data_IF_643326350190
#
_entry.id   IF_643326350190
#
_cell.length_a   1.000
_cell.length_b   1.000
_cell.length_c   1.000
_cell.angle_alpha   90.00
_cell.angle_beta   90.00
_cell.angle_gamma   90.00
#
_symmetry.space_group_name_H-M   'P 1'
#
loop_
_entity.id
_entity.type
_entity.pdbx_description
1 polymer ?
#
# COMPACT_ATOMS: atom_id res chain seq x y z
N UNK A 1 -12.51 11.16 7.28
CA UNK A 1 -11.82 9.84 6.64
C UNK A 1 -12.68 8.98 6.71
N UNK A 2 -13.14 8.57 8.15
CA UNK A 2 -13.69 7.31 8.39
C UNK A 2 -15.11 7.52 7.91
N UNK A 3 -15.38 8.84 7.71
CA UNK A 3 -17.01 9.10 6.73
C UNK A 3 -16.72 8.74 5.50
N UNK A 4 -16.27 9.28 4.98
CA UNK A 4 -15.10 9.15 3.50
C UNK A 4 -15.48 7.50 3.14
N UNK A 5 -14.40 6.61 4.03
CA UNK A 5 -14.56 5.39 3.75
C UNK A 5 -15.86 4.52 3.71
N UNK A 6 -16.98 4.62 5.06
CA UNK A 6 -18.24 3.78 4.90
C UNK A 6 -18.97 4.56 3.75
N UNK A 7 -18.43 5.58 2.88
CA UNK A 7 -19.35 5.82 1.81
C UNK A 7 -18.49 5.50 0.55
N UNK A 8 -17.98 4.59 0.86
CA UNK A 8 -16.68 4.31 -0.50
C UNK A 8 -16.22 5.19 -1.02
N UNK A 9 -15.89 6.40 -0.87
CA UNK A 9 -15.11 7.69 -1.22
C UNK A 9 -14.04 8.20 -1.31
N UNK A 10 -13.74 6.92 -0.33
CA UNK A 10 -11.70 7.44 -0.05
C UNK A 10 -10.93 6.03 -1.08
N UNK A 11 -10.23 6.36 -1.74
CA UNK A 11 -9.00 5.86 -2.55
C UNK A 11 -8.06 5.98 -1.50
N UNK A 12 -6.85 5.20 -1.73
CA UNK A 12 -5.68 5.00 -1.18
C UNK A 12 -4.78 4.92 -2.28
N UNK A 13 -3.75 5.84 -2.62
CA UNK A 13 -2.97 6.03 -3.65
C UNK A 13 -1.55 5.79 -2.75
N UNK A 14 -0.47 5.24 -4.15
CA UNK A 14 0.90 4.78 -3.22
C UNK A 14 1.65 4.66 -4.15
N UNK A 15 3.09 4.54 -4.22
CA UNK A 15 4.56 4.95 -5.15
C UNK A 15 4.20 6.26 -5.61
N UNK A 16 4.01 7.75 -4.72
CA UNK A 16 4.16 8.72 -4.67
C UNK A 16 5.74 8.91 -4.39
N UNK A 17 6.16 10.39 -5.14
CA UNK A 17 7.45 10.96 -4.22
C UNK A 17 6.81 11.51 -2.84
N UNK A 18 8.10 10.31 -1.51
CA UNK A 18 7.64 11.04 -0.52
C UNK A 18 7.88 12.94 -0.52
N UNK A 19 8.50 13.53 -1.10
CA UNK A 19 8.54 15.20 -1.39
C UNK A 19 7.44 15.79 -1.55
N UNK A 20 6.46 15.01 -2.00
CA UNK A 20 5.00 15.94 -2.77
C UNK A 20 4.05 16.13 -1.66
N UNK A 21 3.46 17.49 -1.74
CA UNK A 21 2.69 17.84 -1.06
C UNK A 21 0.94 17.21 -1.27
N UNK A 22 0.20 17.69 -0.22
CA UNK A 22 -1.09 17.01 -0.78
C UNK A 22 -1.93 17.73 -1.58
N UNK A 23 -1.44 19.18 -1.71
CA UNK A 23 -2.02 20.02 -3.08
C UNK A 23 -1.26 19.73 -4.06
N UNK A 24 -0.24 18.76 -4.24
CA UNK A 24 0.33 18.51 -5.31
C UNK A 24 -0.54 17.36 -5.85
N UNK A 25 -0.80 16.37 -5.11
CA UNK A 25 -1.38 15.33 -5.61
C UNK A 25 -3.03 15.37 -5.96
N UNK A 26 -3.30 16.48 -5.12
CA UNK A 26 -4.64 17.31 -5.58
C UNK A 26 -4.71 17.39 -7.30
N UNK A 27 -3.48 18.52 -7.50
CA UNK A 27 -3.15 18.66 -8.83
C UNK A 27 -3.29 17.39 -10.01
N UNK A 28 -2.13 16.87 -9.37
CA UNK A 28 -1.73 15.68 -10.36
C UNK A 28 -3.66 14.84 -10.68
N UNK A 29 -4.54 14.68 -9.90
CA UNK A 29 -5.42 13.89 -9.56
C UNK A 29 -6.34 14.60 -10.35
N UNK A 30 -6.47 15.98 -10.04
CA UNK A 30 -7.09 16.85 -11.02
C UNK A 30 -7.20 17.14 -12.95
N UNK A 31 -5.66 16.77 -12.82
CA UNK A 31 -5.18 16.93 -14.27
C UNK A 31 -4.84 16.00 -15.25
N UNK A 32 -4.78 14.39 -14.10
CA UNK A 32 -4.65 13.16 -14.94
C UNK A 32 -6.55 12.86 -15.23
N UNK A 33 -6.92 12.77 -13.77
CA UNK A 33 -8.70 11.70 -13.77
C UNK A 33 -9.66 12.67 -14.34
N UNK A 34 -9.10 14.25 -14.37
CA UNK A 34 -10.50 15.26 -14.45
C UNK A 34 -11.49 15.31 -13.42
N UNK A 35 -10.91 15.05 -12.16
CA UNK A 35 -11.82 14.65 -10.79
C UNK A 35 -11.24 15.74 -9.89
N UNK A 36 -12.90 16.40 -8.92
CA UNK A 36 -12.03 17.37 -7.81
C UNK A 36 -11.83 16.12 -6.72
N UNK A 37 -10.88 16.46 -5.49
CA UNK A 37 -10.95 15.92 -5.04
C UNK A 37 -10.11 16.66 -3.64
N UNK A 38 -10.02 15.91 -2.63
CA UNK A 38 -9.34 16.37 -1.12
C UNK A 38 -8.15 15.34 -0.82
N UNK A 39 -7.03 15.58 -0.92
CA UNK A 39 -5.34 14.71 -0.56
C UNK A 39 -5.20 14.92 0.33
N UNK A 40 -4.74 13.79 1.48
CA UNK A 40 -3.94 13.96 2.56
C UNK A 40 -2.66 12.84 2.20
N UNK A 41 -1.52 13.05 1.99
CA UNK A 41 -0.01 12.61 2.18
C UNK A 41 -0.46 11.68 3.87
N UNK A 42 0.26 10.71 3.85
CA UNK A 42 0.33 10.19 5.19
C UNK A 42 1.64 10.42 5.52
N UNK A 43 1.46 10.77 6.60
CA UNK A 43 3.00 10.83 7.03
C UNK A 43 3.68 9.63 7.11
N UNK A 44 5.45 9.79 7.06
CA UNK A 44 6.32 8.61 7.06
C UNK A 44 6.72 8.56 8.56
N UNK A 45 6.26 7.19 8.80
CA UNK A 45 6.77 6.52 10.39
C UNK A 45 7.87 5.51 10.14
N UNK A 46 8.62 5.46 11.28
CA UNK A 46 9.86 4.52 11.30
C UNK A 46 9.91 3.46 10.51
N UNK A 47 8.72 2.84 10.14
CA UNK A 47 8.35 1.98 9.38
C UNK A 47 7.89 2.05 8.25
N UNK A 48 7.75 3.10 7.44
CA UNK A 48 7.39 3.13 5.90
C UNK A 48 8.51 3.60 5.05
N UNK A 49 8.45 2.75 4.26
CA UNK A 49 9.38 2.89 2.87
C UNK A 49 9.85 4.17 2.79
N UNK A 50 11.48 4.95 2.78
CA UNK A 50 11.74 5.74 2.51
C UNK A 50 11.73 6.51 0.99
N UNK A 51 11.56 5.32 -0.10
CA UNK A 51 11.55 5.61 -1.29
C UNK A 51 9.77 6.32 -1.84
N UNK A 52 8.95 5.69 -0.98
CA UNK A 52 7.11 5.71 -1.58
C UNK A 52 6.89 6.36 -0.84
N UNK A 53 6.20 7.37 -1.23
CA UNK A 53 5.32 7.97 -0.35
C UNK A 53 3.54 7.46 -0.62
N UNK A 54 2.43 7.52 0.37
CA UNK A 54 1.45 7.20 -0.11
C UNK A 54 0.36 7.93 0.29
N UNK A 55 -0.93 8.64 -0.04
CA UNK A 55 -2.38 8.93 0.30
C UNK A 55 -3.32 9.08 -0.09
N UNK A 56 -4.05 9.22 0.72
CA UNK A 56 -5.81 9.16 1.14
C UNK A 56 -6.02 10.28 0.27
N UNK A 57 -7.02 10.26 -1.05
CA UNK A 57 -7.51 10.99 -1.88
C UNK A 57 -9.07 10.65 -1.70
N UNK A 58 -9.70 11.87 -1.12
CA UNK A 58 -10.73 11.55 -0.44
C UNK A 58 -11.86 12.38 -1.98
N UNK A 59 -13.03 12.19 -2.31
CA UNK A 59 -13.56 12.42 -3.29
C UNK A 59 -15.13 12.64 -2.91
N UNK A 60 -15.93 13.78 -3.49
CA UNK A 60 -17.00 14.14 -2.78
C UNK A 60 -18.27 12.94 -3.08
N UNK A 61 -17.64 12.57 -4.17
CA UNK A 61 -18.92 11.42 -4.42
C UNK A 61 -18.13 9.70 -4.54
N UNK A 62 -19.15 8.86 -4.40
CA UNK A 62 -18.63 7.30 -4.57
C UNK A 62 -18.50 7.36 -6.21
N UNK A 63 -19.26 7.41 -6.96
CA UNK A 63 -18.87 7.32 -8.32
C UNK A 63 -17.58 7.63 -8.62
N UNK A 64 -17.19 8.98 -8.22
CA UNK A 64 -16.12 9.72 -7.97
C UNK A 64 -14.81 8.74 -8.17
N UNK A 65 -14.84 8.30 -6.74
CA UNK A 65 -13.99 7.25 -6.42
C UNK A 65 -13.61 6.11 -7.28
N UNK A 66 -15.18 5.08 -7.78
CA UNK A 66 -15.07 4.31 -8.71
C UNK A 66 -14.76 4.45 -9.94
N UNK A 67 -14.87 5.80 -10.81
CA UNK A 67 -13.90 6.55 -12.10
C UNK A 67 -12.44 6.39 -11.26
N UNK A 68 -12.50 6.93 -10.72
CA UNK A 68 -10.50 7.29 -10.36
C UNK A 68 -9.73 5.49 -10.43
N UNK A 69 -10.30 4.95 -9.47
CA UNK A 69 -9.96 3.51 -10.27
C UNK A 69 -10.07 2.44 -10.73
N UNK A 70 -11.12 3.06 -11.36
CA UNK A 70 -11.51 2.33 -12.80
C UNK A 70 -10.22 2.63 -13.61
N UNK A 71 -10.15 4.09 -13.97
CA UNK A 71 -9.05 4.89 -14.87
C UNK A 71 -7.61 4.27 -14.31
N UNK A 72 -7.56 4.22 -13.12
CA UNK A 72 -6.05 3.51 -12.64
C UNK A 72 -5.70 2.24 -12.86
N UNK A 73 -7.23 1.24 -13.51
CA UNK A 73 -6.66 -0.01 -13.17
C UNK A 73 -6.84 -0.07 -14.73
N UNK A 74 -7.60 0.34 -15.57
CA UNK A 74 -7.63 0.43 -17.24
C UNK A 74 -6.24 1.36 -17.75
N UNK A 75 -5.65 2.36 -17.35
CA UNK A 75 -4.74 3.09 -17.63
C UNK A 75 -3.65 3.12 -16.37
N UNK A 76 -2.37 3.09 -17.32
CA UNK A 76 -0.68 3.53 -16.06
C UNK A 76 -1.06 4.86 -16.27
N UNK A 77 -1.25 5.74 -15.23
CA UNK A 77 -1.22 6.87 -14.80
C UNK A 77 0.47 6.98 -14.43
N UNK A 78 1.56 7.59 -15.32
CA UNK A 78 2.80 7.56 -15.15
C UNK A 78 2.87 9.04 -14.63
N UNK A 79 3.28 9.20 -13.44
CA UNK A 79 4.52 11.06 -13.00
C UNK A 79 5.36 11.05 -13.84
N UNK A 80 5.94 12.00 -13.99
CA UNK A 80 6.81 12.57 -14.67
C UNK A 80 8.30 12.10 -14.29
N UNK A 81 8.48 11.78 -12.75
CA UNK A 81 9.62 10.98 -12.52
C UNK A 81 9.22 9.27 -13.22
N UNK A 82 8.44 9.26 -13.90
CA UNK A 82 8.60 7.37 -14.54
C UNK A 82 7.93 7.12 -13.52
N UNK A 83 7.21 7.18 -12.40
CA UNK A 83 6.43 6.12 -11.37
C UNK A 83 4.97 5.93 -12.14
N UNK A 84 5.01 4.58 -11.68
CA UNK A 84 3.30 4.29 -11.97
C UNK A 84 2.63 4.76 -10.85
N UNK A 85 1.45 5.76 -10.70
CA UNK A 85 0.38 5.79 -9.81
C UNK A 85 -0.50 4.75 -9.36
N UNK A 86 -0.24 4.26 -8.32
CA UNK A 86 -0.98 2.58 -8.74
C UNK A 86 -2.53 3.10 -7.07
N UNK A 87 -3.98 2.59 -7.16
CA UNK A 87 -4.87 3.01 -6.38
C UNK A 87 -5.49 2.35 -6.11
N UNK A 88 -5.51 1.82 -4.72
CA UNK A 88 -6.87 0.75 -4.78
C UNK A 88 -7.91 1.44 -3.48
N UNK A 89 -8.96 0.90 -3.44
CA UNK A 89 -9.81 1.06 -2.49
C UNK A 89 -9.38 1.49 -0.93
N UNK A 90 -9.29 2.46 -0.34
CA UNK A 90 -8.61 2.88 0.73
C UNK A 90 -9.79 2.03 1.73
N UNK A 91 -8.64 1.19 2.71
CA UNK A 91 -8.93 0.61 4.14
C UNK A 91 -8.01 0.99 4.31
N UNK A 92 -7.71 2.20 5.35
CA UNK A 92 -7.28 2.76 6.44
C UNK A 92 -7.19 1.98 7.28
N UNK A 93 -6.28 1.31 8.01
CA UNK A 93 -6.05 1.27 9.10
C UNK A 93 -6.15 1.87 10.19
N UNK A 94 -7.55 2.33 10.49
CA UNK A 94 -7.44 3.25 11.68
C UNK A 94 -6.94 2.75 12.60
N UNK A 95 -5.62 3.37 13.15
CA UNK A 95 -5.48 2.63 14.71
C UNK A 95 -6.44 3.00 15.67
N UNK A 96 -7.11 2.18 16.01
CA UNK A 96 -8.06 2.10 16.60
C UNK A 96 -7.81 2.97 18.65
N UNK A 97 -8.38 2.41 19.54
CA UNK A 97 -7.36 2.63 20.59
C UNK A 97 -6.55 1.92 20.59
N UNK A 98 -5.07 2.53 20.80
CA UNK A 98 -3.85 2.39 20.86
C UNK A 98 -3.92 0.79 22.27
N UNK A 99 -3.99 -0.14 22.24
CA UNK A 99 -3.62 -1.05 23.27
C UNK A 99 -2.37 -0.39 23.93
N UNK A 100 -3.24 0.29 25.33
CA UNK A 100 -2.57 1.37 26.67
C UNK A 100 -1.55 0.69 26.77
N UNK A 101 -1.11 -0.58 26.80
CA UNK A 101 0.38 -1.05 26.77
C UNK A 101 0.93 -1.63 25.52
N UNK A 102 2.35 -1.53 25.17
CA UNK A 102 3.20 -2.04 24.37
C UNK A 102 2.69 -3.66 23.91
N UNK A 103 2.90 -4.37 23.17
CA UNK A 103 3.13 -5.84 23.08
C UNK A 103 1.35 -6.55 23.43
N UNK A 104 0.13 -5.62 23.79
CA UNK A 104 -1.11 -6.72 23.65
C UNK A 104 -1.21 -5.99 22.43
N UNK A 105 -1.74 -7.29 21.90
CA UNK A 105 -2.38 -7.82 20.81
C UNK A 105 -4.45 -8.07 21.13
N UNK A 106 -4.70 -6.42 21.35
CA UNK A 106 -6.36 -6.53 21.69
C UNK A 106 -7.08 -7.09 20.10
N UNK A 107 -7.51 -8.54 20.49
CA UNK A 107 -8.30 -9.25 19.66
C UNK A 107 -9.19 -8.71 20.56
N UNK A 108 -10.42 -7.86 19.31
CA UNK A 108 -12.21 -7.84 19.71
C UNK A 108 -12.60 -9.06 19.26
N UNK A 109 -12.99 -9.28 20.45
CA UNK A 109 -13.73 -11.06 20.19
C UNK A 109 -15.12 -10.87 19.46
N UNK A 110 -15.02 -11.10 18.38
CA UNK A 110 -15.82 -11.49 17.32
C UNK A 110 -16.49 -12.66 17.83
N UNK A 111 -17.19 -12.40 18.56
CA UNK A 111 -18.48 -13.67 19.18
C UNK A 111 -18.17 -14.75 18.65
N UNK A 112 -18.00 -15.90 19.66
CA UNK A 112 -18.07 -17.27 20.27
C UNK A 112 -17.43 -17.33 21.69
N UNK A 113 -17.70 -16.50 22.41
CA UNK A 113 -17.07 -17.36 24.16
C UNK A 113 -17.34 -18.34 24.18
N UNK A 114 -17.30 -19.27 23.48
CA UNK A 114 -18.32 -20.75 24.29
C UNK A 114 -16.38 -21.48 24.60
N UNK A 115 -15.61 -21.51 23.70
CA UNK A 115 -14.59 -22.10 24.53
C UNK A 115 -13.64 -21.14 25.99
N UNK A 116 -13.87 -21.51 26.90
CA UNK A 116 -13.67 -21.20 28.44
C UNK A 116 -12.19 -21.05 27.44
N UNK A 117 -12.32 -19.35 28.54
CA UNK A 117 -10.43 -18.85 28.02
C UNK A 117 -10.25 -19.77 29.92
N UNK A 118 -9.14 -20.62 29.56
CA UNK A 118 -7.72 -20.66 29.98
C UNK A 118 -7.37 -19.62 29.89
N UNK A 119 -7.09 -18.97 30.82
CA UNK A 119 -6.33 -17.75 31.85
C UNK A 119 -4.46 -18.57 30.74
N UNK A 120 -4.53 -18.13 29.48
CA UNK A 120 -3.07 -18.36 29.33
C UNK A 120 -2.33 -16.96 29.00
N UNK A 121 -2.04 -16.27 30.15
CA UNK A 121 -0.68 -15.41 30.22
C UNK A 121 0.15 -15.65 29.58
N UNK A 122 0.22 -15.22 27.75
CA UNK A 122 0.88 -15.37 27.11
C UNK A 122 1.92 -14.36 27.33
N UNK A 123 3.01 -14.65 28.54
CA UNK A 123 4.23 -13.65 28.36
C UNK A 123 5.03 -14.13 27.32
N UNK A 124 5.23 -12.56 26.85
CA UNK A 124 6.57 -12.69 25.88
C UNK A 124 7.40 -13.34 26.16
N UNK A 125 8.03 -14.79 25.62
CA UNK A 125 8.90 -15.30 26.00
C UNK A 125 9.08 -15.98 24.52
N UNK A 126 11.35 -15.77 25.15
CA UNK A 126 11.35 -16.79 23.69
C UNK A 126 11.21 -18.37 24.04
N UNK A 127 10.68 -19.12 23.00
CA UNK A 127 10.90 -20.65 23.26
C UNK A 127 12.30 -21.33 23.30
N UNK A 128 12.17 -22.04 24.27
CA UNK A 128 13.05 -22.50 24.68
C UNK A 128 13.46 -24.07 23.65
N UNK A 129 14.88 -24.30 22.91
CA UNK A 129 15.24 -25.22 21.73
C UNK A 129 14.36 -26.92 22.11
N UNK A 130 13.82 -27.32 23.18
CA UNK A 130 13.30 -28.63 23.81
C UNK A 130 11.68 -28.87 23.53
N UNK A 131 10.91 -27.22 23.02
CA UNK A 131 9.55 -27.17 22.80
C UNK A 131 9.13 -27.21 21.75
N UNK A 132 7.97 -27.86 21.61
CA UNK A 132 7.45 -27.92 19.95
C UNK A 132 6.91 -26.45 19.40
N UNK A 133 7.28 -25.59 20.43
CA UNK A 133 6.97 -24.19 20.02
C UNK A 133 8.24 -23.48 19.18
N UNK A 134 9.24 -23.59 19.80
CA UNK A 134 10.64 -23.38 19.50
C UNK A 134 10.78 -24.47 18.13
N UNK A 135 10.29 -25.63 17.77
CA UNK A 135 10.38 -25.94 16.38
C UNK A 135 9.18 -25.38 15.06
N UNK A 136 8.32 -25.24 15.53
CA UNK A 136 7.37 -24.47 14.66
C UNK A 136 7.92 -23.01 14.40
N UNK A 137 8.49 -22.17 15.37
CA UNK A 137 8.78 -20.57 15.05
C UNK A 137 10.27 -21.28 14.45
N UNK A 138 10.75 -22.11 14.22
CA UNK A 138 12.16 -22.39 13.33
C UNK A 138 11.61 -22.86 11.82
N UNK A 139 10.37 -23.64 11.68
CA UNK A 139 9.78 -23.60 10.26
C UNK A 139 9.00 -22.56 9.86
N UNK A 140 8.31 -21.63 10.07
CA UNK A 140 7.92 -20.50 10.28
C UNK A 140 8.94 -19.68 10.18
N UNK A 141 9.96 -19.28 10.78
CA UNK A 141 11.56 -18.80 10.34
C UNK A 141 11.61 -19.18 9.05
N UNK A 142 11.71 -20.60 8.56
CA UNK A 142 12.69 -20.73 7.53
C UNK A 142 11.85 -20.11 6.30
N UNK A 143 10.18 -20.77 6.64
CA UNK A 143 9.30 -20.01 5.74
C UNK A 143 8.96 -18.69 5.23
N UNK A 144 9.46 -17.76 6.19
CA UNK A 144 9.64 -16.21 6.08
C UNK A 144 10.64 -15.93 5.13
N UNK A 145 11.97 -16.82 5.33
CA UNK A 145 13.05 -16.61 4.73
C UNK A 145 12.86 -17.05 3.19
N UNK A 146 12.13 -17.97 2.98
CA UNK A 146 12.06 -18.64 1.58
C UNK A 146 10.67 -17.06 0.72
N UNK A 147 10.36 -17.07 1.32
CA UNK A 147 8.90 -16.00 1.58
C UNK A 147 9.97 -14.57 0.94
N UNK A 148 10.31 -13.87 1.55
CA UNK A 148 11.52 -13.04 1.40
C UNK A 148 12.39 -13.28 -0.04
N UNK A 149 12.86 -14.17 0.08
CA UNK A 149 13.92 -14.45 -1.06
C UNK A 149 13.31 -14.58 -2.39
N UNK A 150 11.88 -15.41 -2.51
CA UNK A 150 10.76 -15.40 -3.34
C UNK A 150 10.66 -13.78 -3.93
N UNK A 151 10.04 -12.78 -2.79
CA UNK A 151 9.87 -12.13 -3.10
C UNK A 151 10.81 -10.81 -3.58
N UNK A 152 12.07 -11.05 -3.59
CA UNK A 152 13.04 -10.36 -4.25
C UNK A 152 13.72 -10.75 -5.96
N UNK A 153 13.18 -12.21 -5.75
CA UNK A 153 13.25 -12.73 -7.16
C UNK A 153 12.48 -11.55 -8.01
N UNK A 154 10.83 -11.65 -7.21
CA UNK A 154 10.45 -11.74 -8.74
C UNK A 154 10.02 -10.04 -8.06
N UNK A 155 10.66 -9.06 -7.40
CA UNK A 155 11.15 -7.73 -7.30
C UNK A 155 12.05 -7.60 -8.79
N UNK A 156 13.13 -7.68 -8.75
CA UNK A 156 14.01 -8.07 -9.63
C UNK A 156 13.59 -8.19 -10.96
N UNK A 157 12.55 -9.72 -11.10
CA UNK A 157 12.54 -9.88 -12.07
C UNK A 157 11.37 -8.81 -12.81
N UNK A 158 10.34 -8.43 -11.75
CA UNK A 158 9.59 -7.42 -12.43
C UNK A 158 10.33 -5.83 -13.16
N UNK A 159 10.92 -5.40 -12.00
CA UNK A 159 12.33 -4.23 -12.86
C UNK A 159 12.46 -4.44 -13.74
N UNK A 160 13.28 -5.77 -14.33
CA UNK A 160 14.28 -5.91 -15.38
C UNK A 160 13.01 -5.73 -16.30
N UNK A 161 11.75 -6.36 -16.74
CA UNK A 161 10.68 -6.02 -17.05
C UNK A 161 9.89 -4.73 -17.91
N UNK A 162 10.04 -4.31 -16.46
CA UNK A 162 9.55 -2.90 -16.42
C UNK A 162 10.69 -2.45 -17.03
N UNK A 163 11.91 -2.45 -16.80
CA UNK A 163 13.48 -1.73 -17.81
C UNK A 163 13.09 -1.84 -19.39
N UNK A 164 13.18 -3.35 -19.65
CA UNK A 164 13.32 -3.80 -20.92
C UNK A 164 11.62 -3.37 -21.92
N UNK A 165 10.82 -3.45 -21.23
CA UNK A 165 9.31 -3.38 -22.54
C UNK A 165 9.21 -2.24 -22.44
N UNK A 166 9.21 -0.77 -21.22
CA UNK A 166 8.97 0.52 -21.44
C UNK A 166 10.05 1.10 -22.16
N UNK A 167 11.54 0.40 -22.87
CA UNK A 167 12.64 1.30 -23.38
C UNK A 167 11.57 1.73 -24.38
N UNK A 168 11.23 0.40 -25.22
CA UNK A 168 10.89 1.00 -26.72
C UNK A 168 9.17 1.85 -26.59
N UNK A 169 8.74 1.72 -26.28
CA UNK A 169 7.69 2.88 -25.58
C UNK A 169 8.22 4.49 -25.24
N UNK A 170 9.49 4.42 -24.05
CA UNK A 170 10.19 5.81 -23.90
C UNK A 170 10.70 6.44 -25.22
N UNK A 171 11.72 5.53 -25.92
CA UNK A 171 12.32 5.99 -27.34
C UNK A 171 11.18 6.34 -28.21
N UNK A 172 10.07 5.97 -28.64
CA UNK A 172 8.81 6.10 -29.89
C UNK A 172 8.08 7.50 -28.98
N UNK A 173 8.27 7.99 -28.24
CA UNK A 173 7.79 9.37 -27.37
C UNK A 173 9.13 10.19 -27.35
N UNK A 174 10.45 9.94 -27.21
CA UNK A 174 11.55 11.09 -27.49
C UNK A 174 11.64 11.52 -28.59
N UNK A 175 11.73 10.45 -29.45
CA UNK A 175 12.01 10.54 -31.07
C UNK A 175 10.97 10.33 -32.12
N UNK A 176 9.89 10.29 -31.65
CA UNK A 176 8.74 10.31 -32.44
C UNK A 176 7.69 11.66 -32.98
N UNK A 177 8.92 13.02 -33.46
CA UNK A 177 8.86 14.36 -34.46
C UNK A 177 10.11 14.20 -35.55
N UNK A 178 9.97 13.37 -36.62
CA UNK A 178 10.88 13.99 -37.29
C UNK A 178 10.43 13.21 -38.52
N UNK A 179 9.09 13.59 -39.23
CA UNK A 179 8.63 13.37 -40.63
C UNK A 179 9.67 14.48 -41.08
N UNK A 180 10.59 13.89 -41.60
CA UNK A 180 11.22 14.44 -43.32
C UNK A 180 10.62 14.32 -44.50
N UNK A 181 9.77 14.88 -45.05
CA UNK A 181 9.54 15.01 -46.03
C UNK A 181 10.33 14.14 -47.42
#
# INVERSE_FOLDING_TARGET
MAAAQKRGMLVLIWDLDPGYTSTEVEDIVWHALKLNCTAKMIQHTAISSPHSGEAFIIFRTREAAERALKKLAEGCLLLPNGRPLIGCIGNPAFPGKRPTFHGHLVLTNSRNSLNREREVVSSSHCAQANTIEFEMAMEWHLLQERWDHAWQLLYKSILKRVTLDWLPWWIRQTFGCTSFR
#
